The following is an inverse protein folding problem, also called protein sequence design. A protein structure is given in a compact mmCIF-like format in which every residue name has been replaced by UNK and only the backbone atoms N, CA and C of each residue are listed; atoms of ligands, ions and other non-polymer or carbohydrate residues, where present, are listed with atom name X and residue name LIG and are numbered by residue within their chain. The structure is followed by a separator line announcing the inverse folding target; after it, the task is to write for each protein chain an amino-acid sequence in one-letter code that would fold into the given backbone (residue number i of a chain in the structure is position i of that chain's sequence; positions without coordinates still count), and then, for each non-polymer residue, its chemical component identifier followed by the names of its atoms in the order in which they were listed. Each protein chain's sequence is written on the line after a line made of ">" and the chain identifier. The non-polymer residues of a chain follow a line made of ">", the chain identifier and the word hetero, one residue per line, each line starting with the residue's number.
data_IF_690831868259
#
_entry.id   IF_690831868259
#
_cell.length_a   1.000
_cell.length_b   1.000
_cell.length_c   1.000
_cell.angle_alpha   90.00
_cell.angle_beta   90.00
_cell.angle_gamma   90.00
#
_symmetry.space_group_name_H-M   'P 1'
#
loop_
_entity.id
_entity.type
_entity.pdbx_description
1 polymer ?
#
# COMPACT_ATOMS: atom_id res chain seq x y z
N UNK A 1 88.12 56.30 31.55
CA UNK A 1 87.16 56.37 31.07
C UNK A 1 87.12 54.52 30.63
N UNK A 2 85.55 54.56 30.72
CA UNK A 2 84.81 53.12 30.09
C UNK A 2 84.69 53.09 29.09
N UNK A 3 85.35 52.28 28.83
CA UNK A 3 84.69 52.10 27.58
C UNK A 3 83.70 50.93 27.29
N UNK A 4 82.54 51.97 26.52
CA UNK A 4 81.59 50.67 26.05
C UNK A 4 81.91 50.04 25.19
N UNK A 5 81.57 48.85 25.24
CA UNK A 5 81.36 47.44 24.58
C UNK A 5 80.16 47.66 23.74
N UNK A 6 80.27 48.39 22.19
CA UNK A 6 79.46 48.38 21.37
C UNK A 6 79.10 46.87 21.18
N UNK A 7 77.26 46.28 21.84
CA UNK A 7 76.88 45.34 20.77
C UNK A 7 77.63 44.64 19.49
N UNK A 8 78.31 43.47 19.95
CA UNK A 8 78.55 42.79 18.60
C UNK A 8 77.94 43.23 17.46
N UNK A 9 78.12 43.24 16.09
CA UNK A 9 77.18 43.23 14.63
C UNK A 9 76.38 41.88 14.60
N UNK A 10 76.95 40.79 14.96
CA UNK A 10 75.83 39.36 15.17
C UNK A 10 75.02 39.50 16.00
N UNK A 11 75.55 39.70 16.89
CA UNK A 11 74.17 40.29 18.43
C UNK A 11 72.93 41.71 17.57
N UNK A 12 73.48 42.12 16.90
CA UNK A 12 72.54 43.15 16.20
C UNK A 12 71.83 42.50 15.15
N UNK A 13 72.24 41.92 14.10
CA UNK A 13 71.93 40.83 13.10
C UNK A 13 70.93 40.01 14.27
N UNK A 14 71.13 38.73 14.66
CA UNK A 14 70.55 38.32 15.72
C UNK A 14 68.98 38.83 16.20
N UNK A 15 69.43 39.79 17.22
CA UNK A 15 68.19 40.67 17.43
C UNK A 15 66.97 41.18 16.27
N UNK A 16 67.62 41.46 15.18
CA UNK A 16 66.77 41.90 13.81
C UNK A 16 66.07 40.61 13.59
N UNK A 17 66.75 39.63 13.29
CA UNK A 17 66.19 38.13 12.96
C UNK A 17 65.08 37.81 13.69
N UNK A 18 65.29 37.63 15.10
CA UNK A 18 64.21 37.29 16.09
C UNK A 18 63.04 38.39 15.68
N UNK A 19 63.60 39.51 15.58
CA UNK A 19 62.47 40.65 15.56
C UNK A 19 61.04 40.28 14.51
N UNK A 20 61.85 39.92 13.07
CA UNK A 20 60.92 39.65 12.13
C UNK A 20 60.44 38.36 12.29
N UNK A 21 61.21 37.43 12.87
CA UNK A 21 60.28 36.01 13.42
C UNK A 21 58.94 36.48 13.96
N UNK A 22 59.43 37.11 15.43
CA UNK A 22 58.13 37.53 16.36
C UNK A 22 57.14 37.91 15.35
N UNK A 23 57.77 39.44 14.53
CA UNK A 23 56.46 39.97 13.75
C UNK A 23 55.69 38.68 12.78
N UNK A 24 56.43 38.01 12.11
CA UNK A 24 55.92 37.20 11.27
C UNK A 24 54.99 35.86 11.83
N UNK A 25 55.16 35.65 12.56
CA UNK A 25 54.63 34.46 13.68
C UNK A 25 53.19 35.14 14.31
N UNK A 26 53.11 37.17 14.70
CA UNK A 26 52.36 37.72 15.67
C UNK A 26 50.93 38.10 14.11
N UNK A 27 52.01 37.98 12.65
CA UNK A 27 50.99 38.56 11.63
C UNK A 27 50.15 36.70 11.63
N UNK A 28 50.92 36.04 10.96
CA UNK A 28 51.07 35.10 10.84
C UNK A 28 49.39 34.27 11.67
N UNK A 29 49.57 34.55 13.43
CA UNK A 29 48.51 34.28 14.32
C UNK A 29 47.29 35.11 13.75
N UNK A 30 47.79 36.07 13.47
CA UNK A 30 46.29 37.14 13.29
C UNK A 30 45.86 36.81 12.73
N UNK A 31 46.47 36.72 11.09
CA UNK A 31 45.91 36.36 10.06
C UNK A 31 45.02 34.99 10.24
N UNK A 32 45.63 34.00 10.78
CA UNK A 32 45.19 32.52 11.58
C UNK A 32 43.41 32.89 12.19
N UNK A 33 44.02 33.86 13.47
CA UNK A 33 42.44 34.09 14.24
C UNK A 33 41.50 35.09 13.67
N UNK A 34 42.46 35.99 12.50
CA UNK A 34 41.03 36.65 11.56
C UNK A 34 40.47 36.11 10.26
N UNK A 35 41.33 35.28 10.21
CA UNK A 35 40.39 34.06 8.97
C UNK A 35 39.52 32.74 9.76
N UNK A 36 39.38 33.12 11.26
CA UNK A 36 38.50 31.98 11.86
C UNK A 36 36.68 32.56 11.57
N UNK A 37 36.84 33.19 10.20
CA UNK A 37 34.87 32.99 9.69
C UNK A 37 34.74 31.98 9.20
N UNK A 38 34.70 30.87 10.30
CA UNK A 38 34.05 29.66 10.36
C UNK A 38 32.60 29.49 10.70
N UNK A 39 31.83 29.88 9.62
CA UNK A 39 30.29 29.31 9.85
C UNK A 39 30.21 28.50 10.25
N UNK A 40 29.96 27.62 11.58
CA UNK A 40 29.21 26.89 12.03
C UNK A 40 28.02 26.52 12.11
N UNK A 41 27.52 25.26 11.66
CA UNK A 41 26.10 24.74 11.09
C UNK A 41 25.60 24.69 12.89
N UNK A 42 26.32 24.42 13.59
CA UNK A 42 26.01 24.30 15.77
C UNK A 42 25.51 25.65 15.95
N UNK A 43 25.84 26.82 15.09
CA UNK A 43 25.46 28.17 15.20
C UNK A 43 24.15 28.70 14.70
N UNK A 44 23.94 27.49 13.73
CA UNK A 44 22.41 27.99 12.89
C UNK A 44 21.30 27.29 13.82
N UNK A 45 20.21 27.61 14.81
CA UNK A 45 19.37 27.32 14.98
C UNK A 45 18.50 27.54 14.19
N UNK A 46 17.40 26.16 13.66
CA UNK A 46 16.46 26.17 13.07
C UNK A 46 15.54 25.11 13.96
N UNK A 47 14.16 25.63 13.54
CA UNK A 47 12.86 25.06 14.30
C UNK A 47 11.95 24.85 13.62
N UNK A 48 11.49 24.28 13.02
CA UNK A 48 10.43 23.30 12.51
C UNK A 48 8.91 23.49 13.10
N UNK A 49 7.62 24.23 13.02
CA UNK A 49 6.57 23.69 13.81
C UNK A 49 5.66 23.60 13.16
N UNK A 50 4.55 22.33 13.76
CA UNK A 50 3.82 22.04 12.92
C UNK A 50 2.91 21.52 14.25
N UNK A 51 1.69 21.36 14.50
CA UNK A 51 0.80 20.60 15.19
C UNK A 51 0.89 19.16 15.38
N UNK A 52 0.97 18.49 16.55
CA UNK A 52 1.31 16.83 16.27
C UNK A 52 0.40 16.44 15.88
N UNK A 53 -1.03 17.08 15.86
CA UNK A 53 -1.98 16.20 14.93
C UNK A 53 -2.54 17.12 14.13
N UNK A 54 -3.04 16.48 12.54
CA UNK A 54 -3.72 17.06 11.51
C UNK A 54 -4.77 16.19 11.27
N UNK A 55 -5.90 16.87 10.45
CA UNK A 55 -6.91 16.45 9.81
C UNK A 55 -6.45 16.18 8.04
N UNK A 56 -6.60 14.58 7.88
CA UNK A 56 -5.97 14.92 6.44
C UNK A 56 -6.74 15.71 5.12
N UNK A 57 -6.38 16.36 4.35
CA UNK A 57 -6.83 16.89 3.77
C UNK A 57 -7.29 18.13 3.85
N UNK A 58 -6.89 18.55 5.17
CA UNK A 58 -7.51 20.33 5.75
C UNK A 58 -6.01 21.06 5.67
N UNK A 59 -5.82 22.03 5.77
CA UNK A 59 -4.95 22.96 5.50
C UNK A 59 -4.27 22.87 7.08
N UNK A 60 -2.78 22.38 6.93
CA UNK A 60 -1.81 22.40 8.01
C UNK A 60 -0.85 23.75 8.07
N UNK A 61 -1.04 25.18 9.22
CA UNK A 61 0.01 25.65 9.27
C UNK A 61 1.34 25.23 9.33
N UNK A 62 2.30 25.41 9.34
CA UNK A 62 4.12 24.95 9.58
C UNK A 62 4.76 26.21 9.46
N UNK A 63 5.49 26.70 10.74
CA UNK A 63 6.12 27.32 10.97
C UNK A 63 7.61 27.03 10.80
N UNK A 64 8.32 27.78 10.00
CA UNK A 64 9.87 27.52 10.07
C UNK A 64 10.24 28.93 10.51
N UNK A 65 11.38 28.45 11.55
CA UNK A 65 12.26 29.99 12.09
C UNK A 65 13.93 29.15 12.28
N UNK A 66 14.41 30.23 11.59
CA UNK A 66 15.90 30.66 11.49
C UNK A 66 16.48 31.48 12.40
N UNK A 67 17.94 31.29 13.25
CA UNK A 67 18.52 32.31 13.68
C UNK A 67 20.08 31.85 13.25
N UNK A 68 20.58 32.90 12.58
CA UNK A 68 22.05 32.66 12.66
C UNK A 68 22.86 33.38 14.01
N UNK A 69 23.74 32.20 14.71
CA UNK A 69 24.40 32.60 15.95
C UNK A 69 25.67 32.81 15.65
N UNK A 70 25.85 33.13 14.36
CA UNK A 70 27.69 32.93 13.83
C UNK A 70 27.82 34.49 13.65
N UNK A 71 29.03 34.58 13.69
CA UNK A 71 29.94 36.42 13.78
C UNK A 71 29.25 36.29 12.12
N UNK A 72 29.40 35.97 11.33
CA UNK A 72 29.45 35.55 9.59
C UNK A 72 28.02 35.46 9.02
N UNK A 73 27.87 36.48 8.09
CA UNK A 73 26.58 36.13 7.29
C UNK A 73 26.70 34.84 6.59
N UNK A 74 25.12 34.38 6.32
CA UNK A 74 24.82 33.58 5.42
C UNK A 74 24.69 34.47 4.47
N UNK A 75 25.01 33.64 2.80
CA UNK A 75 24.51 34.43 1.45
C UNK A 75 23.90 33.41 0.97
N UNK A 76 23.18 34.16 0.36
CA UNK A 76 22.07 33.01 -0.91
C UNK A 76 21.38 32.12 -0.09
N UNK A 77 21.15 32.63 0.95
CA UNK A 77 20.24 31.31 1.92
C UNK A 77 18.88 30.82 0.93
N UNK A 78 18.61 29.68 1.20
CA UNK A 78 17.66 29.28 0.38
C UNK A 78 16.86 27.86 1.96
N UNK A 79 15.16 28.03 1.19
CA UNK A 79 15.06 26.60 2.13
C UNK A 79 14.08 25.91 0.93
N UNK A 80 14.01 24.78 1.36
CA UNK A 80 13.02 23.52 0.59
C UNK A 80 12.23 22.58 1.48
N UNK A 81 11.32 22.74 1.43
CA UNK A 81 10.34 21.76 2.25
C UNK A 81 9.81 20.62 1.50
N UNK A 82 10.61 19.48 1.99
CA UNK A 82 10.55 18.51 1.74
C UNK A 82 9.07 17.50 2.32
N UNK A 83 8.46 16.80 2.06
CA UNK A 83 7.52 15.89 1.96
C UNK A 83 6.56 14.99 1.09
N UNK A 84 5.63 14.15 1.58
CA UNK A 84 5.15 13.18 1.09
C UNK A 84 3.81 13.91 1.11
N UNK A 85 3.05 14.13 0.01
CA UNK A 85 1.81 14.59 0.52
C UNK A 85 0.29 13.59 0.45
N UNK A 86 0.71 12.57 0.16
CA UNK A 86 -0.37 11.47 -0.07
C UNK A 86 0.29 9.99 0.16
N UNK A 87 -0.36 8.88 0.16
CA UNK A 87 -0.14 7.50 0.25
C UNK A 87 0.01 6.89 -0.99
N UNK A 88 1.24 6.10 -1.41
CA UNK A 88 1.50 5.20 -2.42
C UNK A 88 2.45 5.56 -3.59
N UNK A 89 2.86 4.42 -4.47
CA UNK A 89 3.89 4.14 -4.78
C UNK A 89 4.38 5.37 -5.73
N UNK A 90 3.50 5.99 -6.34
CA UNK A 90 3.87 7.37 -7.27
C UNK A 90 3.99 8.43 -6.37
N UNK A 91 4.25 8.61 -4.84
CA UNK A 91 4.62 9.52 -3.85
C UNK A 91 5.53 9.30 -3.11
N UNK A 92 6.16 7.80 -3.03
CA UNK A 92 7.24 7.37 -1.90
C UNK A 92 8.26 7.83 -1.82
N UNK A 93 8.29 8.98 -3.05
CA UNK A 93 9.50 9.47 -2.99
C UNK A 93 9.14 11.28 -2.37
N UNK A 94 10.31 11.57 -1.19
CA UNK A 94 10.13 12.81 -1.03
C UNK A 94 10.33 13.75 -2.00
N UNK A 95 9.33 14.58 -2.29
CA UNK A 95 9.23 15.60 -3.31
C UNK A 95 9.74 17.22 -2.82
N UNK A 96 10.94 18.07 -3.95
CA UNK A 96 9.83 19.14 -3.13
C UNK A 96 8.89 19.73 -3.15
N UNK A 97 8.07 20.62 -2.33
CA UNK A 97 6.68 20.94 -2.61
C UNK A 97 6.88 22.76 -3.05
N UNK A 98 7.86 23.04 -1.85
CA UNK A 98 8.63 24.80 -1.79
C UNK A 98 9.35 25.18 -1.52
N UNK A 99 9.98 25.70 -2.35
CA UNK A 99 11.30 26.38 -2.46
C UNK A 99 11.19 27.98 -2.05
N UNK A 100 12.17 28.37 -0.75
CA UNK A 100 12.04 29.77 -0.57
C UNK A 100 13.15 30.30 -0.68
N UNK A 101 13.31 31.33 -1.39
CA UNK A 101 14.73 32.34 -1.07
C UNK A 101 14.47 33.06 0.25
N UNK A 102 15.88 32.74 1.01
CA UNK A 102 15.96 33.62 2.39
C UNK A 102 16.96 34.93 2.34
N UNK A 103 17.72 35.19 1.00
CA UNK A 103 18.60 35.88 0.88
C UNK A 103 19.78 35.65 1.39
N UNK A 104 20.08 37.20 2.29
CA UNK A 104 21.12 37.25 3.09
C UNK A 104 20.66 37.30 4.82
N UNK A 105 21.26 36.34 5.43
CA UNK A 105 21.46 36.44 6.64
C UNK A 105 22.04 37.18 8.21
N UNK A 106 22.25 37.72 8.34
CA UNK A 106 22.84 38.88 8.80
C UNK A 106 23.32 38.11 10.31
N UNK A 107 24.46 38.52 11.17
CA UNK A 107 24.43 37.63 12.88
C UNK A 107 23.57 38.24 13.04
N UNK A 108 23.41 37.43 14.34
CA UNK A 108 22.08 37.65 15.09
C UNK A 108 20.81 37.98 14.47
N UNK A 109 20.41 37.92 13.09
CA UNK A 109 19.37 37.82 12.33
C UNK A 109 18.36 36.77 13.06
N UNK A 110 17.18 37.02 12.63
CA UNK A 110 15.87 36.31 12.58
C UNK A 110 15.30 36.04 11.47
N UNK A 111 15.03 34.93 11.01
CA UNK A 111 14.08 34.44 9.92
C UNK A 111 13.47 33.67 9.75
N UNK A 112 11.46 34.19 9.50
CA UNK A 112 10.63 33.36 9.94
C UNK A 112 9.84 33.18 8.40
N UNK A 113 9.51 31.74 7.97
CA UNK A 113 8.42 31.68 7.31
C UNK A 113 7.28 30.79 7.73
N UNK A 114 6.34 31.09 6.71
CA UNK A 114 4.79 30.37 7.41
C UNK A 114 4.86 29.10 6.05
N UNK A 115 4.23 28.30 6.52
CA UNK A 115 4.00 27.57 5.09
C UNK A 115 2.35 27.07 4.92
N UNK A 116 1.46 26.78 4.36
CA UNK A 116 0.53 26.17 4.18
C UNK A 116 0.46 24.59 3.59
N UNK A 117 0.41 23.66 4.05
CA UNK A 117 0.43 22.43 3.73
C UNK A 117 -0.91 21.26 3.77
N UNK A 118 -1.04 20.23 2.91
CA UNK A 118 -2.20 19.68 3.00
C UNK A 118 -1.52 18.40 2.70
N UNK A 119 -1.57 17.19 3.64
CA UNK A 119 -1.20 16.29 3.96
C UNK A 119 -2.71 15.28 3.90
N UNK A 120 -2.23 14.33 3.65
CA UNK A 120 -3.23 12.96 3.18
C UNK A 120 -2.39 11.75 3.47
N UNK A 121 -3.25 10.96 4.55
CA UNK A 121 -3.11 9.33 4.48
C UNK A 121 -4.26 8.47 5.25
N UNK A 122 -3.65 7.33 5.88
CA UNK A 122 -4.57 6.66 6.91
C UNK A 122 -4.42 7.44 7.99
N UNK A 123 -5.53 7.17 8.99
CA UNK A 123 -5.93 7.43 10.18
C UNK A 123 -4.43 6.41 11.16
N UNK A 124 -4.05 7.67 11.89
CA UNK A 124 -3.06 7.10 12.90
C UNK A 124 -1.62 6.73 12.41
N UNK A 125 -1.56 7.91 10.77
CA UNK A 125 -0.28 7.81 9.89
C UNK A 125 0.81 8.98 10.20
N UNK A 126 1.70 8.69 10.54
CA UNK A 126 2.88 9.66 11.24
C UNK A 126 3.36 9.88 9.64
N UNK A 127 3.19 11.57 9.02
CA UNK A 127 4.00 12.44 8.47
C UNK A 127 4.94 12.81 8.48
N UNK A 128 6.51 12.81 8.12
CA UNK A 128 7.78 13.45 8.07
C UNK A 128 7.60 14.78 7.35
N UNK A 129 8.11 15.65 7.84
CA UNK A 129 8.54 16.94 6.89
C UNK A 129 9.87 17.38 7.39
N UNK A 130 10.59 17.49 6.61
CA UNK A 130 11.76 18.11 6.45
C UNK A 130 12.32 19.34 5.58
N UNK A 131 13.07 20.54 6.62
CA UNK A 131 13.42 21.93 5.96
C UNK A 131 14.75 21.42 5.20
N UNK A 132 15.45 21.95 4.35
CA UNK A 132 15.77 21.73 3.80
C UNK A 132 17.08 23.17 3.66
N UNK A 133 17.48 23.58 4.78
CA UNK A 133 18.86 24.88 4.16
C UNK A 133 19.69 24.70 3.48
N UNK A 134 20.15 25.75 2.48
CA UNK A 134 20.72 25.74 1.56
C UNK A 134 21.58 27.58 2.22
N UNK A 135 23.22 27.37 1.52
CA UNK A 135 23.10 28.94 2.23
C UNK A 135 25.35 28.39 1.50
N UNK A 136 25.35 30.09 1.27
CA UNK A 136 27.00 30.09 1.09
C UNK A 136 27.70 31.02 2.40
N UNK A 137 28.91 30.80 2.40
CA UNK A 137 29.37 31.98 3.33
C UNK A 137 30.45 32.76 2.42
N UNK A 138 30.32 34.06 3.35
CA UNK A 138 31.28 35.48 2.39
C UNK A 138 32.93 34.44 2.41
N UNK A 139 32.69 35.23 1.17
CA UNK A 139 34.33 34.65 0.54
C UNK A 139 34.59 33.35 0.48
N UNK A 140 33.77 32.12 0.16
CA UNK A 140 33.49 31.18 -0.29
C UNK A 140 32.35 30.89 -1.25
N UNK A 141 32.79 30.06 -2.22
CA UNK A 141 31.53 29.47 -3.59
C UNK A 141 31.43 28.06 -3.01
N UNK A 142 31.58 27.49 -2.11
CA UNK A 142 30.87 26.13 -1.63
C UNK A 142 29.65 26.97 -0.86
N UNK A 143 28.64 25.61 -0.93
CA UNK A 143 27.20 25.85 -0.96
C UNK A 143 27.35 24.69 0.71
N UNK A 144 26.62 25.30 1.60
CA UNK A 144 26.75 24.51 2.86
C UNK A 144 25.16 24.17 2.87
N UNK A 145 24.89 22.76 3.37
CA UNK A 145 23.66 22.72 4.15
C UNK A 145 23.44 22.57 5.56
N UNK A 146 22.12 22.47 5.44
CA UNK A 146 21.48 22.17 7.20
C UNK A 146 20.17 21.31 7.17
N UNK A 147 20.26 20.56 7.88
CA UNK A 147 18.55 19.79 7.71
C UNK A 147 17.94 20.05 9.42
N UNK A 148 16.41 20.19 9.19
CA UNK A 148 15.59 19.76 10.34
C UNK A 148 14.53 19.01 9.78
N UNK A 149 14.21 18.28 10.51
CA UNK A 149 12.52 16.96 10.32
C UNK A 149 11.88 17.43 12.15
N UNK A 150 10.57 17.29 11.11
CA UNK A 150 9.60 17.87 11.86
C UNK A 150 8.62 16.49 11.66
N UNK A 151 7.40 16.08 13.00
CA UNK A 151 6.61 15.01 12.11
C UNK A 151 4.97 15.21 12.62
N UNK A 152 3.88 15.20 11.91
CA UNK A 152 2.59 15.08 12.69
C UNK A 152 2.16 13.73 12.43
N UNK A 153 0.80 13.87 12.79
CA UNK A 153 0.17 12.62 12.95
C UNK A 153 -1.03 12.67 12.18
N UNK A 154 -1.34 11.92 11.26
CA UNK A 154 -3.09 12.16 10.58
C UNK A 154 -3.68 11.25 11.33
N UNK A 155 -4.96 12.36 11.66
CA UNK A 155 -5.97 11.72 11.92
C UNK A 155 -7.24 11.51 11.53
N UNK A 156 -7.92 11.80 10.87
CA UNK A 156 -9.04 11.43 9.93
C UNK A 156 -8.71 11.87 8.73
N UNK A 157 -8.94 10.64 7.24
CA UNK A 157 -8.72 11.35 5.61
C UNK A 157 -9.39 11.47 5.68
N UNK A 158 -9.77 12.55 4.28
CA UNK A 158 -11.17 12.99 3.67
C UNK A 158 -11.73 12.39 3.05
N UNK A 159 -11.47 10.99 2.87
CA UNK A 159 -11.74 9.97 1.97
C UNK A 159 -11.20 9.08 2.69
N UNK A 160 -11.94 7.86 3.47
CA UNK A 160 -11.76 6.65 4.17
C UNK A 160 -12.05 5.79 3.08
N UNK A 161 -11.47 4.44 2.71
CA UNK A 161 -11.70 2.78 2.65
C UNK A 161 -11.44 2.08 3.72
N UNK A 162 -12.40 1.45 3.19
CA UNK A 162 -12.15 0.04 4.29
C UNK A 162 -12.41 -1.41 3.32
N UNK A 163 -11.55 -2.45 3.98
CA UNK A 163 -12.26 -4.00 3.66
C UNK A 163 -13.11 -4.44 4.35
N UNK A 164 -13.63 -5.62 4.27
CA UNK A 164 -14.57 -6.34 5.24
C UNK A 164 -14.95 -7.53 4.56
N UNK A 165 -14.97 -8.81 5.38
CA UNK A 165 -15.09 -10.26 4.47
C UNK A 165 -14.12 -11.22 5.49
N UNK A 166 -14.14 -12.59 4.64
CA UNK A 166 -13.86 -13.74 5.17
C UNK A 166 -11.88 -13.69 5.08
N UNK A 167 -11.25 -13.48 6.56
CA UNK A 167 -9.82 -13.30 6.65
C UNK A 167 -9.57 -15.02 6.78
N UNK A 168 -10.23 -15.69 6.48
CA UNK A 168 -9.52 -17.03 6.52
C UNK A 168 -10.48 -17.77 5.39
N UNK A 169 -10.25 -18.12 4.09
CA UNK A 169 -10.73 -18.81 2.89
C UNK A 169 -9.80 -20.32 3.11
N UNK A 170 -10.82 -21.63 2.50
CA UNK A 170 -10.25 -22.54 1.94
C UNK A 170 -9.59 -22.26 1.02
N UNK A 171 -8.43 -22.83 -0.03
CA UNK A 171 -8.21 -23.10 -0.89
C UNK A 171 -9.49 -23.30 -2.43
N UNK A 172 -9.67 -22.20 -3.23
CA UNK A 172 -10.73 -22.63 -4.29
C UNK A 172 -12.12 -22.06 -3.54
N UNK A 173 -12.05 -21.80 -2.31
CA UNK A 173 -13.33 -21.34 -2.20
C UNK A 173 -13.43 -19.71 -2.36
N UNK A 174 -14.55 -19.82 -2.63
CA UNK A 174 -15.39 -18.41 -3.04
C UNK A 174 -16.01 -17.70 -1.72
N UNK A 175 -15.32 -16.34 -1.39
CA UNK A 175 -15.20 -15.16 -0.54
C UNK A 175 -15.97 -14.10 -1.68
N UNK A 176 -16.66 -13.45 -0.55
CA UNK A 176 -17.64 -12.06 -1.17
C UNK A 176 -16.64 -11.18 -0.24
N UNK A 177 -16.11 -9.96 -0.74
CA UNK A 177 -15.16 -8.99 0.52
C UNK A 177 -15.91 -7.43 0.11
N UNK A 178 -16.52 -6.56 0.89
CA UNK A 178 -17.39 -5.01 0.59
C UNK A 178 -16.33 -4.78 0.99
N UNK A 179 -15.88 -3.64 -0.10
CA UNK A 179 -14.65 -2.39 0.12
C UNK A 179 -15.87 -1.27 0.41
N UNK A 180 -15.76 -0.59 1.59
CA UNK A 180 -16.78 0.66 1.91
C UNK A 180 -15.58 1.77 1.37
N UNK A 181 -16.05 3.12 0.72
CA UNK A 181 -15.56 4.06 0.67
C UNK A 181 -16.21 5.23 1.50
N UNK A 182 -16.04 6.29 2.42
CA UNK A 182 -16.95 7.24 2.80
C UNK A 182 -15.98 8.21 3.13
N UNK A 183 -17.24 9.41 2.80
CA UNK A 183 -16.49 10.74 2.71
C UNK A 183 -16.76 11.14 4.27
N UNK A 184 -15.99 11.94 5.02
CA UNK A 184 -15.41 12.07 6.71
C UNK A 184 -15.11 13.32 6.35
N UNK A 185 -15.20 14.24 5.17
CA UNK A 185 -14.39 15.73 5.23
C UNK A 185 -16.28 16.17 5.54
N UNK A 186 -15.79 17.95 5.69
CA UNK A 186 -17.17 18.68 6.15
C UNK A 186 -18.30 18.98 4.80
N UNK A 187 -17.37 18.74 3.54
CA UNK A 187 -18.10 19.21 2.42
C UNK A 187 -18.25 17.47 1.73
N UNK A 188 -19.31 17.75 0.59
CA UNK A 188 -19.33 17.34 -0.48
C UNK A 188 -17.86 16.56 -1.24
N UNK A 189 -17.70 15.61 -1.54
CA UNK A 189 -16.40 15.12 -2.26
C UNK A 189 -16.62 15.74 -3.82
N UNK A 190 -15.62 15.59 -4.46
CA UNK A 190 -15.67 15.70 -5.59
C UNK A 190 -15.61 13.80 -5.48
N UNK A 191 -15.93 13.59 -7.45
CA UNK A 191 -15.18 12.41 -7.66
C UNK A 191 -13.75 12.05 -7.60
N UNK A 192 -14.06 10.46 -6.71
CA UNK A 192 -13.41 9.85 -6.41
C UNK A 192 -12.77 8.77 -7.11
N UNK A 193 -11.46 8.42 -7.29
CA UNK A 193 -11.22 6.43 -7.81
C UNK A 193 -11.16 6.15 -6.94
N UNK A 194 -11.37 4.70 -6.62
CA UNK A 194 -11.41 3.41 -5.93
C UNK A 194 -9.83 2.52 -6.98
N UNK A 195 -8.85 2.14 -6.21
CA UNK A 195 -8.18 1.16 -7.57
C UNK A 195 -8.06 0.28 -5.76
N UNK A 196 -8.36 -1.26 -7.03
CA UNK A 196 -7.67 -2.37 -5.52
C UNK A 196 -6.70 -3.50 -6.43
N UNK A 197 -5.76 -3.40 -5.43
CA UNK A 197 -4.61 -4.55 -5.93
C UNK A 197 -4.83 -5.80 -5.60
N UNK A 198 -5.05 -6.92 -6.16
CA UNK A 198 -5.23 -8.00 -5.91
C UNK A 198 -4.24 -9.09 -5.85
N UNK A 199 -3.93 -10.23 -5.37
CA UNK A 199 -3.21 -11.01 -5.32
C UNK A 199 -3.63 -11.85 -6.69
N UNK A 200 -1.98 -12.03 -7.43
CA UNK A 200 -2.32 -12.91 -8.78
C UNK A 200 -3.03 -14.00 -8.55
N UNK A 201 -3.42 -14.60 -7.54
CA UNK A 201 -3.61 -15.90 -7.13
C UNK A 201 -5.56 -15.99 -6.52
N UNK A 202 -5.59 -14.56 -7.00
CA UNK A 202 -7.31 -14.12 -6.96
C UNK A 202 -7.95 -13.96 -7.95
N UNK A 203 -8.87 -14.85 -8.22
CA UNK A 203 -9.93 -14.88 -9.36
C UNK A 203 -10.79 -14.31 -9.22
N UNK A 204 -11.42 -13.21 -9.70
CA UNK A 204 -12.82 -12.56 -9.71
C UNK A 204 -13.88 -13.24 -9.98
N UNK A 205 -14.89 -13.58 -9.57
CA UNK A 205 -15.82 -14.07 -10.52
C UNK A 205 -16.91 -13.32 -10.32
N UNK A 206 -17.11 -12.06 -9.71
CA UNK A 206 -18.41 -11.28 -9.74
C UNK A 206 -18.03 -9.54 -8.87
N UNK A 207 -18.10 -8.98 -9.43
CA UNK A 207 -18.24 -7.41 -8.95
C UNK A 207 -19.38 -6.87 -9.26
N UNK A 208 -19.98 -5.81 -7.99
CA UNK A 208 -21.18 -4.81 -8.20
C UNK A 208 -20.45 -3.48 -7.14
N UNK A 209 -20.77 -2.41 -7.88
CA UNK A 209 -21.14 -2.48 -9.37
C UNK A 209 -19.82 -2.79 -10.07
N UNK A 210 -20.36 -2.96 -11.46
CA UNK A 210 -19.26 -3.28 -12.31
C UNK A 210 -17.67 -2.23 -12.56
N UNK A 211 -16.56 -2.81 -12.87
CA UNK A 211 -14.93 -2.18 -12.79
C UNK A 211 -15.29 -1.08 -14.07
N UNK A 212 -14.59 -0.21 -14.13
CA UNK A 212 -14.59 1.35 -14.84
C UNK A 212 -13.42 0.44 -15.66
N UNK A 213 -14.22 0.14 -16.73
CA UNK A 213 -12.68 -0.12 -17.83
C UNK A 213 -11.86 -1.36 -17.43
N UNK A 214 -10.78 -1.27 -17.86
CA UNK A 214 -9.48 -2.33 -17.74
C UNK A 214 -9.53 -2.17 -15.77
N UNK A 215 -8.70 -3.60 -15.50
CA UNK A 215 -8.38 -3.21 -14.21
C UNK A 215 -9.40 -3.40 -13.44
N UNK A 216 -8.96 -3.34 -12.00
CA UNK A 216 -10.07 -3.64 -10.66
C UNK A 216 -9.88 -1.67 -10.11
N UNK A 217 -10.69 -0.56 -10.96
CA UNK A 217 -10.52 0.34 -10.40
C UNK A 217 -12.15 1.17 -10.78
N UNK A 218 -12.34 2.02 -9.96
CA UNK A 218 -13.97 2.00 -9.80
C UNK A 218 -13.88 3.70 -9.72
N UNK A 219 -14.70 4.38 -10.17
CA UNK A 219 -15.09 5.67 -10.59
C UNK A 219 -15.96 6.16 -9.47
N UNK A 220 -15.62 6.68 -8.37
CA UNK A 220 -16.72 7.06 -7.05
C UNK A 220 -17.12 8.52 -7.71
N UNK A 221 -18.94 8.17 -7.28
CA UNK A 221 -19.47 9.62 -7.52
C UNK A 221 -18.98 10.41 -6.35
N UNK A 222 -19.18 11.71 -6.25
CA UNK A 222 -19.49 12.85 -5.48
C UNK A 222 -19.81 12.32 -4.41
N UNK A 223 -19.66 12.41 -2.83
CA UNK A 223 -20.41 12.14 -1.71
C UNK A 223 -20.66 12.79 -0.65
N UNK A 224 -21.99 13.00 -0.62
CA UNK A 224 -22.02 13.64 0.62
C UNK A 224 -21.42 13.73 1.97
N UNK A 225 -21.45 14.94 2.88
CA UNK A 225 -20.38 14.74 3.95
C UNK A 225 -21.24 13.64 4.81
N UNK A 226 -20.17 12.84 5.16
CA UNK A 226 -20.57 11.41 6.06
C UNK A 226 -21.51 10.23 4.95
N UNK A 227 -21.75 10.36 4.06
CA UNK A 227 -22.55 9.26 3.01
C UNK A 227 -20.77 8.29 2.75
N UNK A 228 -21.15 6.92 2.46
CA UNK A 228 -20.61 6.28 1.45
C UNK A 228 -21.17 5.48 1.13
N UNK A 229 -20.41 4.61 0.07
CA UNK A 229 -20.55 4.04 -0.50
C UNK A 229 -19.58 2.30 -1.02
N UNK A 230 -20.02 1.44 -1.13
CA UNK A 230 -20.00 -0.17 -1.31
C UNK A 230 -19.85 -0.81 -2.32
N UNK A 231 -18.58 -1.34 -2.66
CA UNK A 231 -18.22 -2.21 -4.39
C UNK A 231 -18.08 -3.93 -3.43
N UNK A 232 -18.95 -4.26 -3.97
CA UNK A 232 -19.08 -6.16 -3.14
C UNK A 232 -18.31 -6.96 -4.40
N UNK A 233 -17.36 -7.51 -4.31
CA UNK A 233 -16.31 -8.61 -4.60
C UNK A 233 -16.22 -9.56 -4.69
N UNK A 234 -16.60 -10.69 -5.22
CA UNK A 234 -16.75 -11.97 -5.36
C UNK A 234 -15.77 -12.72 -6.25
N UNK A 235 -14.85 -13.41 -5.29
CA UNK A 235 -13.88 -13.99 -5.89
C UNK A 235 -13.21 -15.70 -5.24
N UNK A 236 -12.49 -16.51 -5.99
CA UNK A 236 -11.99 -17.25 -5.06
C UNK A 236 -10.26 -16.81 -5.11
N UNK A 237 -9.65 -17.83 -4.14
CA UNK A 237 -8.38 -17.60 -4.09
C UNK A 237 -7.70 -19.35 -3.78
N UNK A 238 -6.39 -18.99 -4.62
CA UNK A 238 -5.46 -20.51 -4.75
C UNK A 238 -4.27 -20.19 -4.41
N UNK A 239 -3.41 -21.08 -4.03
CA UNK A 239 -1.93 -20.78 -2.98
C UNK A 239 -2.01 -22.57 -2.12
N UNK A 240 -1.28 -22.29 -1.14
CA UNK A 240 -0.55 -23.24 -0.47
C UNK A 240 -1.03 -22.78 1.20
N UNK A 241 -1.43 -24.11 1.55
CA UNK A 241 -2.08 -24.47 3.87
C UNK A 241 -0.95 -23.45 4.40
N UNK A 242 -1.27 -22.30 4.95
CA UNK A 242 -0.79 -21.54 5.79
C UNK A 242 -0.38 -20.22 5.18
N UNK A 243 -0.42 -20.22 3.90
CA UNK A 243 0.15 -19.20 3.22
C UNK A 243 -1.26 -17.66 3.61
N UNK A 244 0.02 -16.63 3.48
CA UNK A 244 -1.32 -15.36 4.00
C UNK A 244 -1.14 -14.55 2.60
N UNK A 245 -2.30 -14.18 1.80
CA UNK A 245 -2.02 -13.64 0.74
C UNK A 245 -3.26 -11.94 1.22
N UNK A 246 -2.50 -11.46 0.67
CA UNK A 246 -2.97 -9.69 0.89
C UNK A 246 -3.78 -8.82 -0.45
N UNK A 247 -5.08 -8.30 0.04
CA UNK A 247 -5.21 -7.49 -0.86
C UNK A 247 -5.47 -5.86 -0.18
N UNK A 248 -5.16 -4.74 -1.47
CA UNK A 248 -4.94 -3.49 -1.19
C UNK A 248 -5.87 -2.46 -1.50
N UNK A 249 -6.72 -1.84 -0.93
CA UNK A 249 -7.30 -0.81 -1.48
C UNK A 249 -7.38 0.14 -1.51
N UNK A 250 -6.80 1.34 -2.32
CA UNK A 250 -6.49 2.65 -2.20
C UNK A 250 -7.40 3.94 -3.05
N UNK A 251 -8.25 4.54 -2.00
CA UNK A 251 -9.34 5.57 -2.52
C UNK A 251 -8.05 7.02 -2.64
N UNK A 252 -8.63 7.80 -3.70
CA UNK A 252 -7.96 9.10 -3.72
C UNK A 252 -8.40 10.16 -5.13
N UNK A 253 -8.24 11.11 -5.41
CA UNK A 253 -8.93 12.44 -6.05
C UNK A 253 -8.28 11.72 -7.15
N UNK A 254 -9.18 12.14 -8.51
CA UNK A 254 -8.77 11.76 -9.86
C UNK A 254 -7.79 12.41 -10.18
N UNK A 255 -6.73 11.45 -11.08
CA UNK A 255 -5.74 12.03 -11.75
C UNK A 255 -5.86 12.47 -13.38
N UNK A 256 -4.95 11.97 -14.30
CA UNK A 256 -4.82 12.72 -15.20
C UNK A 256 -5.75 11.87 -16.33
N UNK A 257 -6.36 10.90 -16.10
CA UNK A 257 -7.32 9.90 -16.90
C UNK A 257 -8.36 9.64 -16.03
N UNK A 258 -9.59 9.33 -16.18
CA UNK A 258 -10.79 8.64 -15.32
C UNK A 258 -11.12 7.59 -14.55
N UNK A 259 -9.57 7.34 -14.80
CA UNK A 259 -8.90 5.78 -14.21
C UNK A 259 -7.95 5.68 -12.90
N UNK A 260 -7.24 6.68 -13.05
CA UNK A 260 -6.31 7.16 -12.68
C UNK A 260 -6.34 7.42 -11.06
N UNK A 261 -5.38 7.46 -10.22
CA UNK A 261 -5.73 7.71 -8.70
C UNK A 261 -4.10 9.17 -9.36
N UNK A 262 -4.68 10.67 -8.90
CA UNK A 262 -3.94 11.73 -8.66
C UNK A 262 -3.27 11.67 -7.61
N UNK A 263 -3.24 12.12 -6.20
CA UNK A 263 -3.69 12.30 -4.96
C UNK A 263 -3.98 10.46 -4.16
N UNK A 264 -3.32 9.94 -3.62
CA UNK A 264 -4.37 8.48 -2.54
C UNK A 264 -4.32 9.38 -1.61
N UNK A 265 -5.56 9.52 -0.89
CA UNK A 265 -6.36 9.82 0.32
C UNK A 265 -6.14 9.26 1.31
N UNK A 266 -6.40 7.86 1.29
CA UNK A 266 -6.21 6.32 1.98
C UNK A 266 -6.01 5.66 1.41
N UNK A 267 -5.43 4.34 2.49
CA UNK A 267 -5.40 2.54 1.72
C UNK A 267 -5.33 2.69 2.72
N UNK A 268 -5.80 0.89 2.56
CA UNK A 268 -6.23 -0.53 3.31
C UNK A 268 -5.69 -1.51 2.78
N UNK A 269 -4.86 -2.11 3.60
CA UNK A 269 -4.27 -3.70 3.61
C UNK A 269 -5.33 -4.59 4.32
N UNK A 270 -5.32 -5.97 3.68
CA UNK A 270 -6.63 -6.86 4.04
C UNK A 270 -5.88 -8.60 4.00
N UNK A 271 -5.38 -9.39 4.78
CA UNK A 271 -5.17 -9.88 4.95
C UNK A 271 -6.14 -11.33 4.80
N UNK A 272 -5.82 -12.15 3.69
CA UNK A 272 -6.43 -13.85 3.73
C UNK A 272 -5.71 -14.71 3.93
N UNK A 273 -5.95 -15.63 5.21
CA UNK A 273 -4.89 -16.61 5.57
C UNK A 273 -5.53 -17.65 5.03
N UNK A 274 -4.69 -18.42 4.25
CA UNK A 274 -5.17 -19.87 3.21
C UNK A 274 -5.10 -21.15 4.12
N UNK A 275 -6.45 -22.01 4.00
CA UNK A 275 -6.42 -23.02 4.72
C UNK A 275 -6.72 -24.08 3.44
N UNK A 276 -6.22 -25.78 3.69
CA UNK A 276 -6.84 -26.84 3.10
C UNK A 276 -8.45 -26.86 3.15
N UNK A 277 -9.29 -27.25 2.25
CA UNK A 277 -10.74 -27.28 2.25
C UNK A 277 -10.68 -28.31 3.27
N UNK A 278 -11.46 -28.68 4.50
CA UNK A 278 -11.78 -29.87 5.29
C UNK A 278 -12.41 -30.98 4.69
N UNK A 279 -12.96 -30.91 3.51
CA UNK A 279 -13.50 -31.60 2.98
C UNK A 279 -12.74 -31.93 1.08
N UNK A 280 -12.07 -32.87 0.79
CA UNK A 280 -11.81 -33.62 -0.51
C UNK A 280 -12.69 -34.29 -1.08
N UNK A 281 -12.65 -34.02 -2.26
CA UNK A 281 -14.04 -34.74 -3.68
C UNK A 281 -12.94 -35.59 -4.71
N UNK A 282 -12.98 -36.76 -5.05
CA UNK A 282 -12.44 -36.86 -5.94
C UNK A 282 -14.09 -37.53 -7.40
N UNK A 283 -13.45 -37.42 -8.15
CA UNK A 283 -14.78 -37.86 -9.18
C UNK A 283 -14.11 -39.12 -10.30
N UNK A 284 -14.92 -39.83 -10.68
CA UNK A 284 -14.87 -41.17 -11.20
C UNK A 284 -15.81 -41.19 -12.52
N UNK A 285 -15.38 -41.32 -13.89
CA UNK A 285 -16.67 -41.82 -14.80
C UNK A 285 -16.03 -43.76 -14.61
N UNK A 286 -17.45 -44.25 -14.65
CA UNK A 286 -17.30 -45.52 -14.72
C UNK A 286 -18.37 -46.06 -16.09
N UNK A 287 -17.88 -46.38 -17.46
CA UNK A 287 -18.28 -46.65 -17.97
C UNK A 287 -18.64 -47.93 -18.62
N UNK A 288 -20.21 -48.47 -19.02
CA UNK A 288 -20.62 -49.83 -19.05
C UNK A 288 -19.90 -50.56 -20.71
N UNK A 289 -18.59 -49.71 -21.30
CA UNK A 289 -17.69 -50.05 -22.33
C UNK A 289 -16.52 -50.42 -21.80
N UNK A 290 -15.88 -51.23 -22.17
CA UNK A 290 -14.56 -51.98 -22.13
C UNK A 290 -13.34 -51.41 -22.44
N UNK A 291 -13.84 -50.16 -23.16
CA UNK A 291 -13.17 -49.18 -24.09
C UNK A 291 -12.99 -47.84 -23.26
N UNK A 292 -12.38 -46.59 -23.07
CA UNK A 292 -12.10 -45.51 -22.57
C UNK A 292 -12.97 -44.47 -23.13
N UNK A 293 -14.01 -44.69 -24.40
CA UNK A 293 -14.72 -44.19 -24.61
C UNK A 293 -16.51 -44.42 -24.57
N UNK A 294 -16.71 -43.07 -24.19
CA UNK A 294 -18.33 -42.94 -24.09
C UNK A 294 -19.15 -43.17 -25.86
N UNK A 295 -19.91 -44.06 -25.76
CA UNK A 295 -20.70 -43.92 -27.25
C UNK A 295 -22.36 -43.81 -26.70
N UNK A 296 -23.23 -43.20 -28.05
CA UNK A 296 -24.17 -42.65 -27.93
C UNK A 296 -25.35 -43.92 -27.06
N UNK A 297 -26.27 -43.65 -26.35
CA UNK A 297 -26.52 -44.65 -25.45
C UNK A 297 -26.21 -45.08 -24.53
N UNK A 298 -24.79 -44.94 -24.22
CA UNK A 298 -24.49 -45.80 -23.22
C UNK A 298 -24.73 -44.58 -21.84
N UNK A 299 -24.95 -45.23 -20.55
CA UNK A 299 -24.84 -44.53 -19.28
C UNK A 299 -23.87 -44.32 -18.99
N UNK A 300 -23.08 -42.74 -18.46
CA UNK A 300 -22.66 -42.78 -17.73
C UNK A 300 -22.54 -42.56 -16.54
N UNK A 301 -22.00 -43.59 -15.28
CA UNK A 301 -21.95 -43.53 -13.92
C UNK A 301 -21.01 -42.85 -13.41
N UNK A 302 -21.69 -41.56 -12.89
CA UNK A 302 -20.15 -40.74 -12.06
C UNK A 302 -20.39 -41.26 -10.83
N UNK A 303 -18.72 -41.21 -10.28
CA UNK A 303 -19.06 -42.20 -9.01
C UNK A 303 -18.22 -40.52 -8.32
N UNK A 304 -18.93 -39.92 -7.17
CA UNK A 304 -18.14 -39.00 -6.45
C UNK A 304 -17.71 -39.26 -5.12
N UNK A 305 -16.27 -39.87 -5.05
CA UNK A 305 -16.29 -39.86 -3.91
C UNK A 305 -15.50 -38.64 -2.81
N UNK A 306 -15.96 -38.66 -1.88
CA UNK A 306 -15.65 -37.23 -0.70
C UNK A 306 -14.92 -37.79 0.63
N UNK A 307 -14.14 -37.09 1.17
CA UNK A 307 -13.59 -37.52 2.39
C UNK A 307 -13.47 -36.25 3.52
N UNK A 308 -13.90 -36.19 4.79
CA UNK A 308 -13.49 -35.42 5.88
C UNK A 308 -11.98 -35.68 6.32
N UNK A 309 -11.27 -34.96 5.62
CA UNK A 309 -9.86 -34.77 5.88
C UNK A 309 -9.65 -33.85 7.26
N UNK A 310 -10.17 -33.45 8.45
CA UNK A 310 -10.29 -32.60 9.17
C UNK A 310 -10.37 -33.27 10.15
N UNK A 311 -9.73 -32.66 11.43
CA UNK A 311 -9.93 -33.31 12.66
C UNK A 311 -11.44 -32.86 13.51
N UNK A 312 -12.10 -32.18 12.90
CA UNK A 312 -13.39 -31.97 13.44
C UNK A 312 -14.61 -32.57 12.58
N UNK A 313 -15.57 -32.72 12.92
CA UNK A 313 -16.74 -32.66 12.49
C UNK A 313 -17.45 -31.84 11.81
N UNK A 314 -17.85 -32.05 10.60
CA UNK A 314 -18.38 -31.71 9.64
C UNK A 314 -19.56 -31.65 9.33
N UNK A 315 -20.41 -29.68 10.03
CA UNK A 315 -22.14 -29.88 9.44
C UNK A 315 -22.84 -29.55 8.86
N UNK A 316 -23.94 -29.75 8.11
CA UNK A 316 -24.56 -29.81 7.38
C UNK A 316 -23.70 -29.92 5.89
N UNK A 317 -23.02 -30.46 5.38
CA UNK A 317 -22.56 -30.44 4.41
C UNK A 317 -23.48 -30.48 3.00
N UNK A 318 -23.15 -30.03 2.40
CA UNK A 318 -23.92 -30.08 0.77
C UNK A 318 -22.67 -29.80 -0.35
N UNK A 319 -22.97 -30.59 -0.97
CA UNK A 319 -22.32 -31.21 -2.47
C UNK A 319 -23.21 -30.87 -3.58
N UNK A 320 -23.05 -30.23 -4.66
CA UNK A 320 -23.55 -29.94 -5.28
C UNK A 320 -22.53 -30.07 -7.23
N UNK A 321 -22.96 -30.97 -8.07
CA UNK A 321 -22.33 -31.40 -8.74
C UNK A 321 -23.11 -30.65 -10.51
N UNK A 322 -22.32 -29.30 -10.81
CA UNK A 322 -22.70 -29.07 -12.06
C UNK A 322 -22.59 -30.17 -13.78
N UNK A 323 -23.33 -30.02 -14.35
CA UNK A 323 -23.48 -30.94 -15.60
C UNK A 323 -23.64 -29.70 -16.72
N UNK A 324 -22.81 -29.55 -17.23
CA UNK A 324 -23.04 -28.81 -18.24
C UNK A 324 -22.19 -29.46 -20.24
N UNK A 325 -23.16 -29.20 -20.85
CA UNK A 325 -22.90 -29.67 -22.38
C UNK A 325 -23.98 -30.40 -23.01
N UNK A 326 -23.89 -30.41 -24.12
CA UNK A 326 -25.20 -30.60 -24.74
C UNK A 326 -25.53 -32.43 -25.22
N UNK A 327 -24.64 -33.13 -24.73
CA UNK A 327 -24.74 -34.46 -24.60
C UNK A 327 -25.54 -35.29 -23.78
N UNK A 328 -25.67 -34.66 -22.76
CA UNK A 328 -26.28 -35.03 -21.46
C UNK A 328 -27.92 -34.84 -21.90
N UNK A 329 -29.03 -36.36 -21.69
CA UNK A 329 -30.15 -36.00 -21.63
C UNK A 329 -30.50 -35.85 -20.46
N UNK A 330 -31.03 -34.51 -20.24
CA UNK A 330 -31.21 -34.26 -18.51
C UNK A 330 -32.53 -34.84 -18.11
N UNK A 331 -33.10 -35.11 -18.83
CA UNK A 331 -34.63 -35.81 -17.99
C UNK A 331 -34.74 -36.80 -17.72
N UNK A 332 -33.09 -37.77 -18.11
CA UNK A 332 -32.90 -38.92 -17.40
C UNK A 332 -32.48 -38.96 -16.63
N UNK A 333 -31.33 -37.92 -15.93
CA UNK A 333 -30.85 -38.31 -14.93
C UNK A 333 -30.96 -39.27 -13.96
N UNK A 334 -30.48 -39.67 -13.45
CA UNK A 334 -30.87 -40.54 -12.15
C UNK A 334 -29.54 -39.92 -11.39
N UNK A 335 -29.91 -39.20 -10.24
CA UNK A 335 -28.76 -38.71 -8.93
C UNK A 335 -28.58 -39.81 -8.03
N UNK A 336 -29.46 -40.87 -7.83
CA UNK A 336 -29.21 -41.88 -7.09
C UNK A 336 -28.54 -41.42 -5.75
N UNK A 337 -30.11 -41.21 -4.74
CA UNK A 337 -30.08 -40.30 -3.60
C UNK A 337 -29.71 -39.10 -3.36
N UNK A 338 -29.36 -38.00 -4.57
CA UNK A 338 -29.12 -36.79 -4.92
C UNK A 338 -30.75 -36.22 -5.24
N UNK A 339 -30.81 -35.14 -5.19
CA UNK A 339 -32.00 -33.87 -5.95
C UNK A 339 -31.21 -33.34 -7.64
N UNK A 340 -31.77 -34.03 -8.29
CA UNK A 340 -31.70 -33.02 -9.59
C UNK A 340 -32.47 -31.91 -10.02
N UNK A 341 -32.07 -30.71 -10.06
CA UNK A 341 -32.59 -29.28 -10.55
C UNK A 341 -32.14 -29.78 -12.02
N UNK A 342 -33.53 -29.86 -12.68
CA UNK A 342 -33.30 -29.75 -14.59
C UNK A 342 -33.16 -28.05 -14.64
N UNK A 343 -33.57 -27.56 -14.14
CA UNK A 343 -33.70 -25.94 -14.50
C UNK A 343 -31.63 -25.55 -14.53
N UNK A 344 -31.31 -25.37 -13.55
CA UNK A 344 -30.25 -25.25 -12.86
C UNK A 344 -29.05 -26.26 -13.35
N UNK A 345 -29.44 -27.62 -13.77
CA UNK A 345 -28.75 -28.33 -14.47
C UNK A 345 -27.56 -28.99 -12.97
N UNK A 346 -27.97 -29.40 -11.99
CA UNK A 346 -27.14 -29.46 -11.16
C UNK A 346 -27.76 -30.76 -9.96
N UNK A 347 -26.75 -31.70 -9.47
CA UNK A 347 -27.10 -32.38 -9.00
C UNK A 347 -26.79 -32.51 -7.52
N UNK A 348 -27.17 -32.23 -6.36
CA UNK A 348 -27.00 -32.15 -4.80
C UNK A 348 -27.23 -33.10 -4.28
N UNK A 349 -26.26 -33.30 -3.06
CA UNK A 349 -26.55 -34.43 -2.29
C UNK A 349 -25.97 -33.22 -0.90
N UNK A 350 -27.16 -33.66 -0.03
CA UNK A 350 -27.42 -32.82 1.60
C UNK A 350 -28.05 -33.78 2.52
N UNK A 351 -28.19 -32.91 4.20
CA UNK A 351 -28.85 -33.67 4.80
C UNK A 351 -29.79 -34.36 4.52
N UNK A 352 -30.89 -33.46 3.75
CA UNK A 352 -32.31 -33.95 3.29
C UNK A 352 -32.52 -35.09 2.40
N UNK A 353 -31.25 -35.68 1.27
CA UNK A 353 -30.96 -36.71 0.74
C UNK A 353 -30.08 -37.60 1.19
N UNK A 354 -29.41 -37.23 2.33
CA UNK A 354 -28.11 -38.04 2.79
C UNK A 354 -28.06 -37.57 4.39
N UNK A 355 -28.69 -38.43 4.97
CA UNK A 355 -28.68 -38.10 6.55
C UNK A 355 -27.36 -37.97 7.08
N UNK A 356 -26.49 -38.55 6.81
CA UNK A 356 -24.77 -38.53 7.19
C UNK A 356 -24.41 -37.61 6.57
N UNK A 357 -24.45 -36.54 5.96
CA UNK A 357 -24.27 -35.66 5.44
C UNK A 357 -24.82 -34.31 6.53
N UNK A 358 -25.29 -34.29 7.22
CA UNK A 358 -25.75 -33.68 9.10
C UNK A 358 -24.99 -33.48 9.75
N UNK A 359 -24.20 -34.37 9.61
CA UNK A 359 -23.14 -34.73 10.83
C UNK A 359 -21.64 -35.83 10.06
N UNK A 360 -20.90 -35.18 9.68
CA UNK A 360 -19.57 -36.05 8.92
C UNK A 360 -18.20 -35.55 9.50
N UNK A 361 -18.09 -37.12 10.36
CA UNK A 361 -17.40 -37.16 11.09
C UNK A 361 -15.77 -37.07 10.66
N UNK A 362 -15.27 -36.78 11.95
CA UNK A 362 -13.28 -36.53 11.15
C UNK A 362 -13.03 -37.50 10.37
N UNK A 363 -11.95 -37.67 9.16
CA UNK A 363 -11.81 -38.94 8.31
C UNK A 363 -12.28 -40.08 8.06
N UNK A 364 -13.71 -39.49 8.32
CA UNK A 364 -14.97 -40.39 7.55
C UNK A 364 -15.16 -40.00 5.80
N UNK A 365 -15.69 -40.76 4.97
CA UNK A 365 -15.34 -40.30 3.67
C UNK A 365 -16.66 -41.48 3.26
N UNK A 366 -17.18 -41.14 1.79
CA UNK A 366 -18.59 -41.75 1.28
C UNK A 366 -18.24 -41.81 -0.34
N UNK A 367 -19.55 -42.29 -0.75
CA UNK A 367 -19.41 -42.27 -2.23
C UNK A 367 -21.17 -42.14 -2.87
N UNK A 368 -21.31 -41.01 -3.30
CA UNK A 368 -21.82 -40.70 -4.56
C UNK A 368 -22.01 -41.46 -6.03
N UNK A 369 -23.14 -41.34 -6.38
CA UNK A 369 -23.40 -41.58 -7.82
C UNK A 369 -24.89 -41.47 -8.32
N UNK A 370 -24.09 -40.90 -9.71
CA UNK A 370 -25.34 -40.30 -10.84
C UNK A 370 -24.72 -41.18 -11.81
N UNK A 371 -26.39 -41.52 -12.55
CA UNK A 371 -25.96 -41.78 -13.26
C UNK A 371 -27.07 -40.95 -15.18
N UNK A 372 -25.66 -40.56 -15.95
CA UNK A 372 -26.21 -39.40 -16.92
C UNK A 372 -26.09 -40.17 -18.32
N UNK A 373 -27.30 -40.48 -18.69
CA UNK A 373 -27.36 -41.08 -20.04
C UNK A 373 -26.94 -40.37 -21.04
N UNK A 374 -26.15 -40.46 -22.23
CA UNK A 374 -25.72 -39.91 -22.89
C UNK A 374 -26.24 -40.19 -24.27
N UNK A 375 -26.34 -38.79 -25.53
CA UNK A 375 -27.17 -38.77 -26.24
C UNK A 375 -26.48 -37.68 -27.25
N UNK A 376 -26.95 -38.36 -29.08
CA UNK A 376 -26.81 -37.09 -29.47
C UNK A 376 -27.14 -36.27 -29.75
N UNK A 377 -26.03 -35.18 -29.54
CA UNK A 377 -26.67 -33.54 -29.94
C UNK A 377 -26.58 -33.41 -30.99
N UNK A 378 -27.43 -32.81 -31.81
CA UNK A 378 -27.72 -32.98 -33.52
C UNK A 378 -26.76 -31.35 -33.77
N UNK A 379 -25.90 -32.01 -34.41
CA UNK A 379 -24.87 -30.88 -35.02
C UNK A 379 -23.59 -30.00 -34.30
N UNK A 380 -22.77 -30.89 -34.00
CA UNK A 380 -21.35 -30.33 -33.72
C UNK A 380 -20.89 -31.75 -32.69
N UNK A 381 -19.82 -32.27 -33.04
CA UNK A 381 -18.40 -32.83 -32.42
C UNK A 381 -18.94 -32.39 -31.01
N UNK A 382 -19.18 -33.27 -30.06
CA UNK A 382 -18.79 -32.97 -28.61
C UNK A 382 -16.98 -32.83 -28.33
N UNK A 383 -16.32 -31.53 -27.85
CA UNK A 383 -15.38 -31.48 -27.74
C UNK A 383 -15.05 -31.97 -26.30
N UNK A 384 -14.38 -33.34 -26.02
CA UNK A 384 -14.30 -33.54 -24.27
C UNK A 384 -13.69 -32.50 -23.98
#
# INVERSE_FOLDING_TARGET
>A
RKEEKGVSFGLKLLMLSISILVIALGFTAWRVVSLRNVVSNANIDMTLNINPYTEGGETAPLTFTLYNRNTSVLQDASISLVYKQGVGSQDEQEKVHEKRELGTINPNENKREDFNIILYGSEAEERNLVVKLEYKVAGSNAVFNKIITSSTILKTPPISVSIDGPNLLSIGQTGTFTITVKNNSATTSLQNVLALTLPNTFVISNTEPKQNGRGNVWTIAPLATGESTKIMITGSVSGVQGETTTMKAMVGGRGDSPTSIGVVFSSQTYDIKLRTSPLTFGMTLDTDSASEKIRYGDRATIAVVYENTSDITLHDVNITMYITGDAFQLKKIDPTNGYFDSVKQTITWNRDTIPELANLPPKSSGTFRAIIPIVLSGVNSPKL
#
